data_IF_686756686960
#
_entry.id   IF_686756686960
#
_cell.length_a   1.000
_cell.length_b   1.000
_cell.length_c   1.000
_cell.angle_alpha   90.00
_cell.angle_beta   90.00
_cell.angle_gamma   90.00
#
_symmetry.space_group_name_H-M   'P 1'
#
loop_
_entity.id
_entity.type
_entity.pdbx_description
1 polymer ?
#
# COMPACT_ATOMS: atom_id res chain seq x y z
N UNK A 1 -7.09 -29.26 -19.32
CA UNK A 1 -5.34 -27.93 -19.00
C UNK A 1 -7.03 -26.30 -19.29
N UNK A 2 -7.84 -26.54 -19.08
CA UNK A 2 -8.87 -25.27 -19.48
C UNK A 2 -9.48 -25.26 -17.99
N UNK A 3 -9.67 -25.80 -16.85
CA UNK A 3 -10.13 -25.38 -15.57
C UNK A 3 -9.38 -24.62 -14.61
N UNK A 4 -7.87 -25.08 -15.03
CA UNK A 4 -6.89 -23.63 -13.63
C UNK A 4 -6.57 -22.55 -14.35
N UNK A 5 -7.65 -21.96 -15.53
CA UNK A 5 -7.54 -20.46 -15.82
C UNK A 5 -8.56 -19.63 -15.15
N UNK A 6 -9.61 -20.63 -15.02
CA UNK A 6 -10.98 -19.96 -14.40
C UNK A 6 -10.88 -19.37 -12.80
N UNK A 7 -10.08 -20.27 -12.15
CA UNK A 7 -10.02 -20.03 -10.50
C UNK A 7 -8.78 -18.98 -10.79
N UNK A 8 -7.77 -18.71 -11.05
CA UNK A 8 -6.90 -17.93 -10.89
C UNK A 8 -7.51 -16.32 -11.39
N UNK A 9 -8.38 -16.26 -12.52
CA UNK A 9 -9.36 -15.32 -12.35
C UNK A 9 -9.80 -14.52 -11.80
N UNK A 10 -10.61 -15.72 -10.76
CA UNK A 10 -11.66 -15.42 -9.75
C UNK A 10 -11.29 -15.37 -8.28
N UNK A 11 -9.86 -15.33 -8.21
CA UNK A 11 -8.89 -14.91 -6.83
C UNK A 11 -8.85 -13.82 -7.49
N UNK A 12 -8.11 -13.24 -8.38
CA UNK A 12 -7.72 -12.04 -8.53
C UNK A 12 -8.59 -10.72 -8.49
N UNK A 13 -9.80 -11.18 -8.96
CA UNK A 13 -10.92 -10.11 -8.75
C UNK A 13 -11.58 -10.18 -7.78
N UNK A 14 -11.28 -11.16 -6.62
CA UNK A 14 -12.09 -11.31 -5.17
C UNK A 14 -10.72 -10.19 -4.51
N UNK A 15 -9.87 -10.03 -4.96
CA UNK A 15 -8.49 -9.26 -4.19
C UNK A 15 -8.48 -7.96 -4.72
N UNK A 16 -9.53 -7.56 -5.43
CA UNK A 16 -9.39 -5.95 -5.81
C UNK A 16 -10.99 -5.46 -5.41
N UNK A 17 -11.61 -6.50 -5.27
CA UNK A 17 -12.81 -5.90 -4.90
C UNK A 17 -13.08 -5.38 -3.29
N UNK A 18 -12.13 -6.21 -2.23
CA UNK A 18 -11.84 -6.02 -1.00
C UNK A 18 -11.19 -4.88 -0.56
N UNK A 19 -10.56 -3.79 -1.74
CA UNK A 19 -9.44 -3.05 -1.42
C UNK A 19 -10.55 -1.09 -1.04
N UNK A 20 -12.01 -1.82 -1.55
CA UNK A 20 -13.12 -0.19 -1.52
C UNK A 20 -13.88 -0.62 -0.51
N UNK A 21 -13.68 -1.32 0.50
CA UNK A 21 -14.67 -1.87 1.94
C UNK A 21 -14.08 -0.70 3.33
N UNK A 22 -12.82 0.04 2.84
CA UNK A 22 -12.65 0.48 4.68
C UNK A 22 -12.82 1.75 4.66
N UNK A 23 -13.75 2.80 3.70
CA UNK A 23 -13.84 4.06 4.38
C UNK A 23 -15.17 4.51 4.79
N UNK A 24 -16.06 3.82 5.40
CA UNK A 24 -17.60 3.90 5.12
C UNK A 24 -18.13 3.77 6.82
N UNK A 25 -17.04 4.02 8.08
CA UNK A 25 -17.47 3.57 9.08
C UNK A 25 -17.38 5.02 9.97
N UNK A 26 -17.07 5.89 9.86
CA UNK A 26 -16.42 7.16 11.01
C UNK A 26 -17.08 8.53 10.34
N UNK A 27 -17.68 9.22 9.53
CA UNK A 27 -18.06 10.35 9.19
C UNK A 27 -19.48 10.41 9.50
N UNK A 28 -19.88 10.93 10.58
CA UNK A 28 -21.43 11.78 11.17
C UNK A 28 -20.61 13.15 10.65
N UNK A 29 -21.00 13.79 9.26
CA UNK A 29 -19.97 15.29 9.00
C UNK A 29 -21.93 15.78 9.07
N UNK A 30 -21.85 16.97 10.67
CA UNK A 30 -22.47 18.26 10.32
C UNK A 30 -22.47 18.78 8.72
N UNK A 31 -23.75 18.80 7.94
CA UNK A 31 -24.27 19.46 7.02
C UNK A 31 -24.10 20.95 7.29
N UNK A 32 -23.09 21.60 6.61
CA UNK A 32 -22.84 23.06 6.27
C UNK A 32 -23.82 23.21 5.51
N UNK A 33 -24.21 24.62 5.72
CA UNK A 33 -25.43 25.30 4.88
C UNK A 33 -24.86 25.54 3.13
N UNK A 34 -25.17 25.35 1.91
CA UNK A 34 -24.58 25.86 0.68
C UNK A 34 -24.00 24.20 0.02
N UNK A 35 -24.09 23.26 0.39
CA UNK A 35 -23.23 22.27 -0.26
C UNK A 35 -24.34 22.40 -1.97
N UNK A 36 -23.28 22.39 -2.85
CA UNK A 36 -23.75 22.55 -4.46
C UNK A 36 -24.12 20.59 -4.16
N UNK A 37 -25.36 20.32 -5.19
CA UNK A 37 -25.70 19.42 -5.22
C UNK A 37 -25.77 18.90 -6.55
N UNK A 38 -24.88 17.55 -7.19
CA UNK A 38 -24.58 17.52 -8.74
C UNK A 38 -25.78 16.06 -8.62
N UNK A 39 -26.82 16.78 -9.53
CA UNK A 39 -28.25 16.06 -9.97
C UNK A 39 -27.68 14.49 -10.85
N UNK A 40 -27.83 13.55 -10.78
CA UNK A 40 -27.41 12.39 -11.74
C UNK A 40 -28.35 12.61 -12.99
N UNK A 41 -29.52 13.21 -13.27
CA UNK A 41 -30.36 13.44 -14.14
C UNK A 41 -29.73 14.14 -15.06
N UNK A 42 -29.08 15.08 -14.55
CA UNK A 42 -28.43 16.21 -15.70
C UNK A 42 -27.11 15.69 -16.41
N UNK A 43 -26.88 14.26 -15.50
CA UNK A 43 -25.91 13.70 -16.45
C UNK A 43 -25.70 13.26 -18.01
N UNK A 44 -24.78 13.13 -18.56
CA UNK A 44 -24.98 12.62 -19.91
C UNK A 44 -24.46 10.77 -19.91
N UNK A 45 -25.68 9.71 -20.25
CA UNK A 45 -26.26 8.79 -20.01
C UNK A 45 -25.29 8.39 -21.67
N UNK A 46 -24.65 7.28 -21.01
CA UNK A 46 -24.14 6.35 -22.79
C UNK A 46 -24.47 4.72 -21.73
N UNK A 47 -25.35 3.86 -23.09
CA UNK A 47 -26.22 3.07 -22.62
C UNK A 47 -27.31 2.63 -23.20
N UNK A 48 -28.14 1.54 -23.10
CA UNK A 48 -29.68 1.82 -23.58
C UNK A 48 -30.28 1.40 -22.16
N UNK A 49 -29.57 0.47 -21.20
CA UNK A 49 -30.81 0.08 -20.01
C UNK A 49 -30.90 1.26 -18.89
N UNK A 50 -29.28 2.02 -18.60
CA UNK A 50 -29.44 3.12 -17.75
C UNK A 50 -30.56 4.12 -18.35
N UNK A 51 -31.49 4.68 -17.05
CA UNK A 51 -32.55 5.30 -17.38
C UNK A 51 -33.00 6.38 -15.78
N UNK A 52 -33.65 7.40 -16.41
CA UNK A 52 -34.34 8.19 -15.55
C UNK A 52 -35.35 7.01 -15.18
N UNK A 53 -35.55 7.06 -13.44
CA UNK A 53 -36.86 6.88 -13.04
C UNK A 53 -37.50 7.64 -12.38
N UNK A 54 -39.10 8.14 -12.23
CA UNK A 54 -39.56 9.31 -11.18
C UNK A 54 -39.20 8.26 -9.69
N UNK A 55 -38.79 8.87 -8.71
CA UNK A 55 -38.69 8.09 -7.27
C UNK A 55 -39.72 8.88 -6.69
N UNK A 56 -40.35 9.12 -5.62
CA UNK A 56 -40.97 9.58 -4.33
C UNK A 56 -40.01 10.14 -3.26
N UNK A 57 -39.48 11.36 -3.32
CA UNK A 57 -38.45 11.96 -2.04
C UNK A 57 -37.11 11.69 -2.40
N UNK A 58 -36.84 11.63 -3.98
CA UNK A 58 -35.91 11.97 -4.61
C UNK A 58 -35.43 13.62 -4.60
N UNK A 59 -34.46 13.90 -4.93
CA UNK A 59 -33.92 15.07 -5.18
C UNK A 59 -34.46 15.44 -6.57
N UNK A 60 -34.89 16.32 -6.95
CA UNK A 60 -35.62 16.99 -8.15
C UNK A 60 -36.78 15.61 -8.34
N UNK A 61 -37.10 14.63 -7.73
CA UNK A 61 -37.94 14.02 -7.83
C UNK A 61 -37.55 12.42 -9.17
N UNK A 62 -36.32 12.16 -9.00
CA UNK A 62 -35.98 11.55 -9.85
C UNK A 62 -34.75 10.98 -9.36
N UNK A 63 -34.71 9.90 -10.00
CA UNK A 63 -33.12 9.19 -10.13
C UNK A 63 -32.43 8.57 -11.02
N UNK A 64 -31.66 8.40 -11.24
CA UNK A 64 -30.70 7.30 -12.38
C UNK A 64 -30.29 5.77 -12.35
N UNK A 65 -30.86 5.01 -12.49
CA UNK A 65 -31.06 3.48 -12.46
C UNK A 65 -29.75 3.02 -13.22
N UNK A 66 -28.95 2.45 -12.32
CA UNK A 66 -28.07 1.77 -13.31
C UNK A 66 -28.09 0.30 -12.93
N UNK A 67 -27.70 -0.53 -14.35
CA UNK A 67 -28.16 -1.84 -14.80
C UNK A 67 -27.73 -2.92 -15.03
N UNK A 68 -26.74 -2.51 -16.23
CA UNK A 68 -26.48 -3.31 -17.20
C UNK A 68 -24.74 -2.82 -17.29
N UNK A 69 -23.82 -3.93 -16.43
CA UNK A 69 -22.56 -3.75 -16.88
C UNK A 69 -22.00 -2.77 -17.90
N UNK A 70 -21.27 -1.87 -17.88
CA UNK A 70 -20.43 -1.20 -18.90
C UNK A 70 -21.06 -0.29 -19.32
N UNK A 71 -22.55 0.67 -18.41
CA UNK A 71 -23.05 1.67 -19.40
C UNK A 71 -22.44 2.44 -18.21
N UNK A 72 -22.53 4.08 -18.98
CA UNK A 72 -21.86 5.14 -18.07
C UNK A 72 -22.68 6.62 -17.48
N UNK A 73 -22.58 7.06 -17.03
CA UNK A 73 -23.22 8.52 -16.84
C UNK A 73 -22.18 9.33 -16.25
N UNK A 74 -22.19 10.43 -17.44
CA UNK A 74 -20.79 11.35 -16.88
C UNK A 74 -21.72 12.73 -16.81
N UNK A 75 -20.69 13.41 -15.68
CA UNK A 75 -21.07 15.03 -15.50
C UNK A 75 -20.10 15.49 -14.77
N UNK A 76 -19.86 16.78 -15.31
CA UNK A 76 -19.04 17.98 -14.77
C UNK A 76 -19.47 18.13 -13.53
N UNK A 77 -18.21 18.85 -13.11
CA UNK A 77 -18.35 19.75 -11.49
C UNK A 77 -17.09 20.52 -11.80
N UNK A 78 -17.62 21.19 -11.21
CA UNK A 78 -16.26 22.45 -11.27
C UNK A 78 -15.82 22.96 -9.57
N UNK A 79 -14.29 23.11 -9.04
CA UNK A 79 -14.15 23.16 -7.78
C UNK A 79 -12.99 24.35 -8.12
N UNK A 80 -13.14 25.11 -6.86
CA UNK A 80 -12.39 26.64 -6.77
C UNK A 80 -11.01 25.99 -6.45
N UNK A 81 -10.41 24.79 -5.82
CA UNK A 81 -9.34 24.78 -5.54
C UNK A 81 -8.91 22.82 -6.16
N UNK A 82 -7.61 22.90 -6.76
CA UNK A 82 -6.96 21.46 -6.78
C UNK A 82 -6.74 20.79 -5.51
N UNK A 83 -7.18 19.80 -5.41
CA UNK A 83 -7.15 18.62 -4.24
C UNK A 83 -8.15 17.57 -3.94
N UNK A 84 -7.78 17.28 -2.61
CA UNK A 84 -9.36 16.18 -2.52
C UNK A 84 -10.33 16.21 -2.17
N UNK A 85 -11.56 15.60 -2.61
CA UNK A 85 -12.76 15.95 -2.36
C UNK A 85 -13.36 14.90 -1.47
N UNK A 86 -13.60 14.71 -0.83
CA UNK A 86 -15.19 13.64 -0.34
C UNK A 86 -16.02 13.45 -1.35
N UNK A 87 -16.47 12.62 -2.14
CA UNK A 87 -17.67 12.02 -2.72
C UNK A 87 -18.82 11.72 -1.95
N UNK A 88 -19.91 12.65 -1.60
CA UNK A 88 -21.08 12.10 -0.76
C UNK A 88 -22.06 11.55 -1.92
N UNK A 89 -22.91 10.50 -1.84
CA UNK A 89 -23.74 9.70 -2.72
C UNK A 89 -24.93 9.83 -2.22
N UNK A 90 -25.93 10.35 -2.70
CA UNK A 90 -27.26 10.04 -2.13
C UNK A 90 -27.78 8.60 -3.58
N UNK A 91 -28.22 7.37 -3.01
CA UNK A 91 -28.50 6.12 -3.28
C UNK A 91 -29.13 5.16 -2.71
N UNK A 92 -29.39 4.20 -3.78
CA UNK A 92 -30.32 3.43 -3.09
C UNK A 92 -29.76 1.90 -4.00
N UNK A 93 -29.64 0.64 -2.85
CA UNK A 93 -29.75 -0.60 -3.50
C UNK A 93 -30.70 -1.58 -3.63
N UNK A 94 -30.26 -2.89 -4.06
CA UNK A 94 -31.63 -3.61 -4.06
C UNK A 94 -31.74 -4.43 -2.92
N UNK A 95 -31.20 -4.40 -1.67
CA UNK A 95 -31.30 -5.03 -0.75
C UNK A 95 -29.91 -5.78 -0.27
N UNK A 96 -28.95 -5.45 -0.93
CA UNK A 96 -27.09 -5.66 -1.00
C UNK A 96 -26.52 -4.89 -1.40
N UNK A 97 -25.32 -5.55 -0.84
CA UNK A 97 -24.02 -4.07 -1.05
C UNK A 97 -23.76 -4.13 -2.48
N UNK A 98 -23.47 -2.91 -3.47
CA UNK A 98 -22.75 -2.70 -4.75
C UNK A 98 -21.76 -2.52 -5.12
N UNK A 99 -21.06 -2.70 -6.14
CA UNK A 99 -20.06 -1.69 -6.47
C UNK A 99 -19.67 -1.34 -7.95
N UNK A 100 -19.44 0.07 -8.06
CA UNK A 100 -19.72 0.53 -9.29
C UNK A 100 -18.12 1.18 -9.77
N UNK A 101 -18.03 1.61 -10.83
CA UNK A 101 -16.50 2.49 -10.60
C UNK A 101 -16.57 3.69 -11.21
N UNK A 102 -15.70 4.33 -10.97
CA UNK A 102 -15.22 5.60 -10.86
C UNK A 102 -14.14 6.17 -12.17
N UNK A 103 -14.56 7.11 -12.70
CA UNK A 103 -13.35 7.61 -13.78
C UNK A 103 -13.16 9.24 -13.47
N UNK A 104 -12.39 9.96 -12.80
CA UNK A 104 -12.19 10.84 -13.26
C UNK A 104 -10.80 11.50 -14.08
N UNK A 105 -11.66 13.05 -14.77
CA UNK A 105 -10.87 13.44 -15.75
C UNK A 105 -10.43 12.24 -16.97
N UNK A 106 -11.00 11.18 -17.15
CA UNK A 106 -10.76 9.91 -17.93
C UNK A 106 -9.83 8.71 -17.52
N UNK A 107 -9.45 9.06 -16.23
CA UNK A 107 -8.30 8.27 -15.75
C UNK A 107 -9.33 7.77 -14.48
N UNK A 108 -9.34 6.24 -14.69
CA UNK A 108 -9.81 5.19 -13.30
C UNK A 108 -9.00 5.66 -11.98
N UNK A 109 -10.19 5.83 -10.73
CA UNK A 109 -10.16 6.24 -9.87
C UNK A 109 -10.19 4.89 -8.82
N UNK A 110 -10.85 4.12 -9.36
CA UNK A 110 -11.32 2.44 -8.66
C UNK A 110 -12.73 2.75 -8.34
N UNK A 111 -13.28 1.36 -7.91
CA UNK A 111 -14.05 0.98 -7.25
C UNK A 111 -15.04 1.87 -6.49
N UNK A 112 -16.13 1.92 -6.38
CA UNK A 112 -16.93 2.56 -5.44
C UNK A 112 -17.61 1.51 -4.93
N UNK A 113 -17.56 1.50 -3.76
CA UNK A 113 -18.03 0.06 -2.90
C UNK A 113 -19.62 1.16 -2.10
N UNK A 114 -20.23 0.73 -2.70
CA UNK A 114 -22.27 0.86 -2.07
C UNK A 114 -22.75 -0.05 -1.11
N UNK A 115 -22.53 0.45 0.16
CA UNK A 115 -23.60 -0.23 1.26
C UNK A 115 -25.09 -0.77 0.64
N UNK A 116 -25.60 -1.42 1.62
CA UNK A 116 -26.81 -1.83 1.58
C UNK A 116 -27.60 -0.50 2.11
N UNK A 117 -28.15 0.34 1.19
CA UNK A 117 -29.34 1.30 1.59
C UNK A 117 -30.77 0.75 1.11
N UNK A 118 -31.56 0.34 1.30
CA UNK A 118 -33.18 0.09 1.41
C UNK A 118 -33.50 1.14 0.45
N UNK A 119 -33.85 2.74 1.09
CA UNK A 119 -34.10 3.84 0.69
C UNK A 119 -32.75 4.79 0.38
N UNK A 120 -33.19 5.87 0.10
CA UNK A 120 -32.10 6.57 -0.43
C UNK A 120 -31.89 6.95 0.57
N UNK A 121 -29.99 7.16 0.38
CA UNK A 121 -29.69 7.66 1.55
C UNK A 121 -28.12 7.95 1.23
N UNK A 122 -27.75 9.09 1.48
CA UNK A 122 -26.44 10.13 1.26
C UNK A 122 -25.13 9.06 2.67
N UNK A 123 -24.13 8.99 1.52
CA UNK A 123 -23.32 7.87 2.56
C UNK A 123 -21.40 8.51 1.80
N UNK A 124 -20.65 8.81 2.47
CA UNK A 124 -19.61 8.94 1.81
C UNK A 124 -19.10 7.42 0.98
N UNK A 125 -18.32 7.48 0.11
CA UNK A 125 -18.10 6.70 -0.91
C UNK A 125 -16.88 6.70 -1.57
N UNK A 126 -16.15 7.85 -1.42
CA UNK A 126 -15.03 7.60 -2.31
C UNK A 126 -14.22 8.85 -1.63
N UNK A 127 -12.97 9.25 -1.94
CA UNK A 127 -12.31 10.81 -1.19
C UNK A 127 -11.53 10.47 -2.82
N UNK A 128 -11.17 11.61 -3.61
CA UNK A 128 -11.43 11.72 -4.90
C UNK A 128 -10.56 12.98 -5.25
N UNK A 129 -9.08 12.76 -6.09
CA UNK A 129 -8.64 14.33 -6.30
C UNK A 129 -9.33 14.44 -7.89
N UNK A 130 -9.22 16.40 -7.76
CA UNK A 130 -9.89 17.52 -8.64
C UNK A 130 -9.14 18.25 -8.69
N UNK A 131 -8.83 18.80 -10.26
CA UNK A 131 -7.79 20.19 -10.62
C UNK A 131 -8.79 21.04 -10.20
N UNK A 132 -8.63 22.56 -9.35
CA UNK A 132 -9.34 23.84 -9.97
C UNK A 132 -10.15 23.77 -11.31
N UNK A 133 -10.95 23.97 -11.40
CA UNK A 133 -12.11 24.02 -12.49
C UNK A 133 -12.88 23.04 -12.93
N UNK A 134 -12.88 23.08 -14.20
CA UNK A 134 -14.07 21.69 -14.59
C UNK A 134 -13.05 20.28 -14.08
N UNK A 135 -13.87 19.84 -13.87
CA UNK A 135 -13.82 17.91 -13.64
C UNK A 135 -14.69 17.30 -14.60
N UNK A 136 -14.58 16.13 -15.29
CA UNK A 136 -15.63 15.10 -15.66
C UNK A 136 -15.72 13.89 -14.58
N UNK A 137 -16.57 13.70 -13.80
CA UNK A 137 -16.75 12.42 -12.98
C UNK A 137 -17.53 11.48 -14.20
N UNK A 138 -16.73 10.48 -14.15
CA UNK A 138 -17.50 9.17 -14.80
C UNK A 138 -17.60 8.06 -14.25
N UNK A 139 -19.42 8.28 -14.26
CA UNK A 139 -19.46 6.47 -13.19
C UNK A 139 -20.10 5.44 -13.86
N UNK A 140 -19.56 4.10 -14.33
CA UNK A 140 -20.15 3.14 -14.58
C UNK A 140 -20.27 2.05 -14.01
N UNK A 141 -21.62 1.69 -14.88
CA UNK A 141 -22.04 0.18 -13.73
C UNK A 141 -21.65 -0.77 -13.99
N UNK A 142 -21.02 -1.74 -12.83
CA UNK A 142 -19.86 -2.73 -12.82
C UNK A 142 -20.61 -3.87 -12.27
N UNK A 143 -20.93 -3.99 -10.98
CA UNK A 143 -21.56 -4.54 -10.35
C UNK A 143 -23.15 -4.57 -9.93
N UNK A 144 -24.35 -4.77 -10.10
CA UNK A 144 -25.45 -4.64 -9.07
C UNK A 144 -26.14 -3.74 -9.28
N UNK A 145 -27.74 -3.87 -9.11
CA UNK A 145 -28.21 -2.42 -9.54
C UNK A 145 -28.18 -1.36 -8.56
N UNK A 146 -28.25 -0.20 -8.93
CA UNK A 146 -28.24 1.07 -8.26
C UNK A 146 -28.83 2.10 -8.47
N UNK A 147 -29.75 2.80 -7.83
CA UNK A 147 -30.79 3.86 -7.97
C UNK A 147 -29.63 5.21 -7.49
N UNK A 148 -29.37 6.02 -8.24
CA UNK A 148 -28.28 7.38 -7.90
C UNK A 148 -29.71 8.64 -8.15
N UNK A 149 -29.56 9.33 -6.97
CA UNK A 149 -29.79 10.12 -6.95
C UNK A 149 -29.22 11.61 -7.09
N UNK A 150 -28.40 11.96 -6.33
CA UNK A 150 -27.36 13.32 -6.39
C UNK A 150 -26.14 12.68 -5.63
N UNK A 151 -25.15 13.74 -5.52
CA UNK A 151 -23.90 13.69 -4.93
C UNK A 151 -23.70 15.13 -4.83
N UNK A 152 -22.63 15.52 -3.94
CA UNK A 152 -21.90 16.27 -2.90
C UNK A 152 -20.44 16.24 -3.50
N UNK A 153 -19.54 17.31 -2.88
CA UNK A 153 -18.04 17.52 -2.93
C UNK A 153 -17.79 18.31 -1.69
N UNK A 154 -17.46 17.50 -1.17
CA UNK A 154 -16.78 18.53 -0.01
C UNK A 154 -15.50 18.11 0.41
N UNK A 155 -14.87 19.16 1.04
CA UNK A 155 -13.14 19.50 1.65
C UNK A 155 -13.30 18.73 2.80
N UNK A 156 -12.50 17.56 2.37
CA UNK A 156 -12.28 16.69 3.72
C UNK A 156 -11.42 17.39 4.89
N UNK A 157 -12.04 16.76 5.71
CA UNK A 157 -11.84 17.24 6.69
C UNK A 157 -10.15 16.53 6.91
N UNK A 158 -8.59 17.14 6.79
CA UNK A 158 -7.94 16.48 7.34
C UNK A 158 -7.37 16.22 8.24
N UNK A 159 -6.88 15.40 8.85
CA UNK A 159 -5.89 15.17 9.94
C UNK A 159 -4.95 15.94 9.61
N UNK A 160 -3.91 16.67 11.10
CA UNK A 160 -3.17 17.15 11.08
C UNK A 160 -1.84 16.31 10.68
N UNK A 161 -1.21 16.52 9.73
CA UNK A 161 0.24 16.13 9.49
C UNK A 161 1.20 16.12 10.45
N UNK A 162 1.34 15.91 11.43
CA UNK A 162 2.58 15.69 12.82
C UNK A 162 3.38 14.64 12.99
N UNK A 163 4.31 14.50 12.90
CA UNK A 163 5.35 13.25 13.07
C UNK A 163 6.21 13.42 14.40
N UNK A 164 6.34 12.78 15.15
CA UNK A 164 7.19 12.69 16.14
C UNK A 164 8.90 12.06 15.56
N UNK A 165 10.13 12.56 15.67
CA UNK A 165 11.18 12.24 15.62
C UNK A 165 12.01 11.20 16.74
N UNK A 166 10.89 10.63 17.54
CA UNK A 166 11.24 9.70 18.90
C UNK A 166 11.37 8.89 18.13
N UNK A 167 12.45 8.25 18.43
CA UNK A 167 12.62 6.57 18.02
C UNK A 167 12.07 5.68 19.01
N UNK A 168 12.09 4.35 18.45
CA UNK A 168 11.75 3.26 19.01
C UNK A 168 12.64 3.16 20.13
N UNK A 169 13.76 2.68 19.61
CA UNK A 169 14.97 2.06 19.76
C UNK A 169 16.04 3.33 20.91
N UNK A 170 15.83 3.78 21.40
CA UNK A 170 15.96 4.50 22.49
C UNK A 170 17.75 4.44 22.74
N UNK A 171 18.47 3.94 22.18
CA UNK A 171 20.07 3.89 22.19
C UNK A 171 20.42 3.90 20.44
N UNK A 172 19.28 4.50 19.62
CA UNK A 172 19.60 4.69 18.20
C UNK A 172 20.89 5.56 17.55
N UNK A 173 21.21 4.84 16.84
CA UNK A 173 22.96 5.99 16.70
C UNK A 173 22.67 7.34 16.38
N UNK A 174 23.01 8.04 16.43
CA UNK A 174 23.58 9.33 16.12
C UNK A 174 22.96 10.32 14.82
N UNK A 175 23.25 9.08 13.75
CA UNK A 175 23.36 8.81 12.63
C UNK A 175 21.72 8.69 12.02
N UNK A 176 21.43 7.41 13.14
CA UNK A 176 19.86 7.18 12.60
C UNK A 176 18.87 8.45 13.37
N UNK A 177 19.01 8.68 14.93
CA UNK A 177 18.43 10.07 14.75
C UNK A 177 18.51 11.06 13.97
N UNK A 178 19.52 11.03 13.03
CA UNK A 178 19.41 12.58 12.30
C UNK A 178 18.59 12.08 10.99
N UNK A 179 18.60 10.89 10.46
CA UNK A 179 17.68 10.34 9.28
C UNK A 179 15.86 10.32 10.06
N UNK A 180 15.58 10.33 10.96
CA UNK A 180 14.30 10.21 11.98
C UNK A 180 14.10 11.98 12.02
N UNK A 181 15.00 12.69 12.47
CA UNK A 181 14.90 14.24 12.18
C UNK A 181 14.48 14.72 11.00
N UNK A 182 15.29 13.91 9.93
CA UNK A 182 15.08 14.48 8.70
C UNK A 182 13.49 14.27 8.13
N UNK A 183 13.43 13.10 8.25
CA UNK A 183 12.27 12.51 7.31
C UNK A 183 11.12 12.73 8.69
N UNK A 184 10.86 13.50 10.14
CA UNK A 184 9.66 14.44 10.44
C UNK A 184 9.41 15.73 10.23
N UNK A 185 10.99 15.95 9.55
CA UNK A 185 10.91 17.88 9.07
C UNK A 185 10.30 17.74 7.95
N UNK A 186 10.39 16.54 7.14
CA UNK A 186 9.79 17.29 5.75
C UNK A 186 8.66 16.73 5.34
N UNK A 187 8.18 15.55 6.76
CA UNK A 187 6.88 15.30 6.74
C UNK A 187 5.62 16.58 6.34
N UNK A 188 4.80 16.28 5.70
CA UNK A 188 4.00 17.02 5.10
C UNK A 188 3.99 17.91 4.34
N UNK A 189 5.63 18.27 3.83
CA UNK A 189 6.19 18.79 3.35
C UNK A 189 6.52 18.41 1.39
N UNK A 190 6.91 17.83 1.77
CA UNK A 190 7.98 16.98 1.16
C UNK A 190 7.37 15.47 0.50
N UNK A 191 7.76 15.19 -0.56
CA UNK A 191 7.63 13.60 -0.86
C UNK A 191 8.83 13.62 -1.34
N UNK A 192 9.47 12.50 -0.26
CA UNK A 192 11.45 11.83 -1.11
C UNK A 192 10.97 10.82 -2.03
N UNK A 193 11.12 10.58 -3.12
CA UNK A 193 11.53 9.54 -4.42
C UNK A 193 12.47 8.90 -3.75
N UNK A 194 11.78 7.61 -3.99
CA UNK A 194 12.60 6.00 -3.97
C UNK A 194 12.63 5.44 -5.47
N UNK A 195 13.77 4.57 -5.66
CA UNK A 195 13.67 3.08 -6.55
C UNK A 195 13.70 2.00 -5.78
N UNK A 196 12.74 0.70 -6.17
CA UNK A 196 13.45 -0.57 -5.86
C UNK A 196 14.57 -0.71 -6.88
N UNK A 197 15.71 -1.73 -5.93
CA UNK A 197 16.55 -2.28 -6.67
C UNK A 197 16.03 -4.09 -7.32
N UNK A 198 16.19 -4.02 -8.75
CA UNK A 198 15.87 -5.55 -9.17
C UNK A 198 16.49 -6.81 -9.23
N UNK A 199 17.61 -6.46 -8.29
CA UNK A 199 18.46 -8.05 -8.17
C UNK A 199 18.55 -8.56 -9.46
N UNK A 200 19.21 -7.85 -10.43
CA UNK A 200 20.10 -8.43 -11.36
C UNK A 200 19.11 -9.60 -11.68
N UNK A 201 18.21 -9.00 -12.66
CA UNK A 201 17.00 -9.69 -13.90
C UNK A 201 18.09 -9.60 -15.21
N UNK A 202 17.94 -10.89 -15.70
CA UNK A 202 18.62 -11.05 -16.72
C UNK A 202 19.90 -9.82 -17.57
N UNK A 203 19.63 -9.32 -18.23
CA UNK A 203 21.21 -8.78 -18.70
C UNK A 203 21.20 -7.41 -17.72
N UNK A 204 20.67 -7.09 -16.93
CA UNK A 204 20.88 -5.76 -16.20
C UNK A 204 21.57 -6.57 -14.92
N UNK A 205 21.89 -5.23 -14.62
CA UNK A 205 22.49 -5.29 -13.36
C UNK A 205 21.48 -4.31 -11.98
N UNK A 206 22.75 -4.31 -10.72
CA UNK A 206 21.81 -3.73 -9.72
C UNK A 206 21.45 -2.22 -10.34
N UNK A 207 22.26 -1.73 -11.00
CA UNK A 207 22.07 -0.06 -11.06
C UNK A 207 21.13 0.17 -12.13
N UNK A 208 20.94 -0.33 -12.96
CA UNK A 208 20.02 -0.53 -14.21
C UNK A 208 18.81 0.48 -14.33
N UNK A 209 18.03 0.83 -12.95
CA UNK A 209 17.02 1.68 -13.17
C UNK A 209 17.18 2.60 -12.28
N UNK A 210 18.23 3.05 -11.88
CA UNK A 210 19.12 3.74 -11.21
C UNK A 210 19.62 5.05 -12.50
N UNK A 211 20.30 4.13 -13.17
CA UNK A 211 21.05 4.94 -14.54
C UNK A 211 20.06 5.05 -15.56
N UNK A 212 18.88 4.77 -15.30
CA UNK A 212 17.78 4.91 -16.63
C UNK A 212 16.83 6.19 -15.84
N UNK A 213 16.68 6.21 -14.81
CA UNK A 213 16.14 7.43 -14.28
C UNK A 213 17.47 8.55 -14.32
N UNK A 214 18.27 8.25 -13.72
CA UNK A 214 19.54 9.46 -14.57
C UNK A 214 19.54 9.92 -15.46
N UNK A 215 19.80 8.77 -16.65
CA UNK A 215 19.51 9.85 -17.96
C UNK A 215 18.50 10.17 -18.37
N UNK A 216 17.28 9.48 -18.06
CA UNK A 216 15.89 10.37 -18.57
C UNK A 216 15.66 12.03 -17.74
N UNK A 217 16.44 11.97 -15.98
CA UNK A 217 15.93 13.06 -15.52
C UNK A 217 16.70 13.59 -15.09
N UNK A 218 18.16 13.42 -15.30
CA UNK A 218 19.42 14.57 -14.93
C UNK A 218 19.91 14.35 -13.23
N UNK A 219 18.75 13.27 -12.55
CA UNK A 219 18.77 13.05 -11.21
C UNK A 219 18.93 11.57 -10.76
N UNK A 220 18.98 11.36 -9.51
CA UNK A 220 18.84 9.85 -8.91
C UNK A 220 18.09 10.19 -7.72
N UNK A 221 17.10 9.02 -7.92
CA UNK A 221 15.86 8.73 -6.65
C UNK A 221 17.40 9.25 -5.57
N UNK A 222 16.20 9.86 -4.26
CA UNK A 222 16.69 9.60 -2.97
C UNK A 222 17.07 8.57 -2.24
N UNK A 223 15.89 7.76 -2.37
CA UNK A 223 16.06 6.26 -1.33
C UNK A 223 16.10 5.35 -2.32
N UNK A 224 17.27 4.27 -2.19
CA UNK A 224 17.25 2.90 -2.72
C UNK A 224 16.40 1.99 -1.90
N UNK A 225 15.78 0.79 -2.66
CA UNK A 225 14.55 0.02 -1.89
C UNK A 225 15.91 -1.16 -1.86
N UNK A 226 16.15 -2.05 -0.83
CA UNK A 226 17.04 -3.38 -1.15
C UNK A 226 15.62 -4.46 -0.31
N UNK A 227 16.37 -5.38 -0.71
CA UNK A 227 15.78 -6.59 0.02
C UNK A 227 17.29 -7.76 0.88
N UNK A 228 16.89 -8.26 1.68
CA UNK A 228 17.98 -9.25 2.15
C UNK A 228 17.26 -10.34 2.06
N UNK A 229 16.33 -10.63 0.80
CA UNK A 229 16.09 -11.80 0.74
C UNK A 229 17.26 -13.18 0.02
N UNK A 230 18.45 -12.35 -0.06
CA UNK A 230 19.79 -13.13 -0.38
C UNK A 230 20.53 -13.64 1.31
N UNK A 231 20.06 -13.01 2.19
CA UNK A 231 20.87 -12.82 3.59
C UNK A 231 20.03 -14.22 3.97
N UNK A 232 20.28 -15.65 3.60
CA UNK A 232 19.50 -17.03 4.19
C UNK A 232 20.59 -18.05 4.34
N UNK A 233 20.14 -18.72 5.21
CA UNK A 233 21.12 -19.95 5.60
C UNK A 233 20.49 -21.03 4.69
N UNK A 234 19.57 -20.92 3.91
CA UNK A 234 19.46 -22.16 2.88
C UNK A 234 20.60 -21.81 1.82
N UNK A 235 20.68 -20.75 0.97
CA UNK A 235 21.38 -20.70 0.34
C UNK A 235 22.89 -20.43 0.61
N UNK A 236 23.20 -19.52 2.03
CA UNK A 236 24.47 -19.51 2.21
C UNK A 236 25.45 -17.99 1.31
N UNK A 237 24.96 -17.50 0.57
CA UNK A 237 25.15 -16.43 -0.37
C UNK A 237 25.37 -14.69 0.12
N UNK A 238 25.93 -14.28 -0.08
CA UNK A 238 25.79 -12.68 -0.25
C UNK A 238 25.87 -12.07 -1.49
N UNK A 239 25.12 -11.47 -1.88
CA UNK A 239 25.04 -11.02 -3.42
C UNK A 239 25.64 -9.58 -3.23
N UNK A 240 26.24 -8.70 -2.12
CA UNK A 240 26.52 -7.86 -2.21
C UNK A 240 26.00 -6.44 -1.97
N UNK A 241 24.85 -7.30 -1.49
CA UNK A 241 23.96 -5.70 -0.83
C UNK A 241 23.90 -5.08 -0.03
N UNK A 242 24.86 -5.36 1.28
CA UNK A 242 25.25 -4.37 2.25
C UNK A 242 26.32 -3.28 1.49
N UNK A 243 27.22 -3.36 0.40
CA UNK A 243 28.31 -3.22 0.15
C UNK A 243 27.48 -1.66 -0.69
N UNK A 244 26.48 -1.84 -1.44
CA UNK A 244 25.71 -1.52 -2.39
C UNK A 244 24.34 -0.01 -1.30
N UNK A 245 24.52 -0.55 -0.18
CA UNK A 245 23.37 0.38 0.75
C UNK A 245 24.91 1.05 1.30
N UNK A 246 25.89 0.70 1.67
CA UNK A 246 26.80 1.72 2.36
C UNK A 246 27.44 2.48 1.13
N UNK A 247 27.74 2.53 -0.04
CA UNK A 247 28.10 3.17 -1.18
C UNK A 247 26.79 4.18 -1.62
N UNK A 248 25.57 3.54 -1.42
CA UNK A 248 24.38 4.88 -1.65
C UNK A 248 24.31 6.07 -0.68
N UNK A 249 24.63 5.73 0.61
CA UNK A 249 24.75 6.11 1.80
C UNK A 249 25.93 7.34 1.98
N UNK A 250 27.19 6.59 1.24
CA UNK A 250 28.33 7.68 1.61
C UNK A 250 28.12 8.47 0.17
N UNK A 251 28.26 7.80 -0.70
CA UNK A 251 29.26 8.39 -1.79
C UNK A 251 27.79 9.19 -2.96
N UNK A 252 26.52 8.36 -2.87
CA UNK A 252 25.23 8.99 -3.73
C UNK A 252 24.45 10.18 -2.63
N UNK A 253 24.77 10.65 -1.32
CA UNK A 253 24.50 11.14 -0.24
C UNK A 253 22.51 10.82 -0.12
N UNK A 254 21.94 9.02 -0.28
CA UNK A 254 20.87 9.12 -0.19
C UNK A 254 20.26 8.21 1.24
N UNK A 255 19.46 7.44 1.21
CA UNK A 255 18.83 6.62 1.89
C UNK A 255 18.51 5.58 1.58
N UNK A 256 18.73 4.68 2.49
CA UNK A 256 18.33 3.21 2.22
C UNK A 256 17.28 2.36 3.20
N UNK A 257 16.40 1.73 2.22
CA UNK A 257 15.46 1.15 3.30
C UNK A 257 15.43 -0.12 2.54
N UNK A 258 15.18 -1.51 3.53
CA UNK A 258 15.24 -2.68 2.96
C UNK A 258 13.72 -3.80 3.44
N UNK A 259 13.45 -4.26 2.74
CA UNK A 259 12.59 -5.56 3.15
C UNK A 259 13.47 -6.67 3.52
N UNK A 260 12.79 -7.94 3.80
CA UNK A 260 13.08 -9.16 4.49
C UNK A 260 12.03 -10.15 3.57
N UNK A 261 12.31 -11.25 2.74
CA UNK A 261 11.64 -12.15 1.91
C UNK A 261 12.48 -13.22 2.86
N UNK A 262 11.93 -13.61 3.91
CA UNK A 262 12.75 -14.36 4.71
C UNK A 262 12.21 -16.27 4.35
N UNK A 263 12.74 -16.59 3.50
CA UNK A 263 12.38 -17.82 2.84
C UNK A 263 13.11 -19.08 3.73
N UNK A 264 12.24 -20.50 3.52
CA UNK A 264 12.09 -21.35 4.82
C UNK A 264 12.01 -22.75 3.75
N UNK A 265 12.80 -23.52 3.94
CA UNK A 265 12.39 -25.17 3.25
C UNK A 265 10.50 -25.50 3.08
N UNK A 266 10.38 -26.17 1.77
CA UNK A 266 8.95 -26.05 1.02
C UNK A 266 8.75 -27.78 1.99
N UNK A 267 9.97 -28.62 2.46
CA UNK A 267 9.78 -29.65 3.12
C UNK A 267 10.32 -29.17 4.46
N UNK A 268 9.99 -28.47 5.73
CA UNK A 268 10.43 -28.12 7.03
C UNK A 268 10.52 -29.23 7.63
N UNK A 269 10.13 -30.36 8.14
CA UNK A 269 9.71 -31.44 8.74
C UNK A 269 10.92 -32.09 8.44
N UNK A 270 11.57 -32.50 7.09
CA UNK A 270 12.95 -32.96 6.51
C UNK A 270 14.34 -32.35 6.44
N UNK A 271 13.98 -30.93 6.60
CA UNK A 271 15.33 -29.95 6.34
C UNK A 271 15.69 -30.38 8.09
N UNK A 272 17.11 -30.83 7.75
CA UNK A 272 18.02 -30.41 8.79
C UNK A 272 19.00 -29.11 8.80
N UNK A 273 19.32 -28.65 9.85
CA UNK A 273 19.21 -26.86 10.37
C UNK A 273 20.91 -27.09 9.59
N UNK A 274 20.96 -26.21 9.12
CA UNK A 274 22.53 -26.15 8.35
C UNK A 274 22.52 -26.63 6.79
N UNK A 275 21.95 -27.48 6.83
CA UNK A 275 21.37 -28.01 5.08
C UNK A 275 21.43 -26.98 3.88
N UNK A 276 21.91 -26.83 3.37
CA UNK A 276 21.55 -26.49 1.70
C UNK A 276 20.60 -26.66 0.95
N UNK A 277 19.69 -26.09 0.68
CA UNK A 277 18.38 -26.06 -0.65
C UNK A 277 18.84 -25.34 -1.73
N UNK A 278 18.68 -25.80 -2.65
CA UNK A 278 17.96 -25.12 -4.17
C UNK A 278 16.79 -24.59 -3.74
N UNK A 279 17.09 -22.63 -5.05
CA UNK A 279 16.15 -22.07 -4.82
C UNK A 279 14.32 -22.41 -4.94
N UNK A 280 14.37 -23.62 -6.02
CA UNK A 280 13.30 -24.15 -6.30
C UNK A 280 12.70 -24.36 -4.44
N UNK A 281 13.36 -25.10 -4.12
CA UNK A 281 13.13 -26.48 -2.79
C UNK A 281 13.25 -24.71 -1.50
N UNK A 282 12.82 -23.69 -1.47
CA UNK A 282 12.84 -22.69 -0.37
C UNK A 282 11.56 -21.67 -1.23
N UNK A 283 10.79 -21.34 -0.45
CA UNK A 283 9.53 -20.60 -0.23
C UNK A 283 9.52 -19.71 0.80
N UNK A 284 8.42 -18.34 0.70
CA UNK A 284 8.13 -17.71 1.75
C UNK A 284 6.83 -17.50 1.46
N UNK A 285 6.35 -18.76 0.25
CA UNK A 285 4.63 -18.71 1.04
C UNK A 285 3.84 -19.78 1.67
N UNK A 286 2.85 -19.75 2.59
CA UNK A 286 2.26 -20.47 3.60
C UNK A 286 1.66 -21.46 2.73
N UNK A 287 1.10 -21.53 1.97
CA UNK A 287 1.05 -22.77 1.52
C UNK A 287 1.85 -23.85 0.42
N UNK A 288 3.30 -23.20 0.49
CA UNK A 288 4.07 -24.13 -0.05
C UNK A 288 5.17 -24.86 0.99
N UNK A 289 4.93 -24.67 2.18
CA UNK A 289 5.67 -25.24 2.79
C UNK A 289 4.86 -25.51 4.20
N UNK A 290 5.45 -26.98 5.14
CA UNK A 290 4.98 -27.16 6.25
C UNK A 290 5.68 -26.51 7.69
N UNK A 291 6.61 -25.71 7.66
CA UNK A 291 6.76 -24.62 8.87
C UNK A 291 5.93 -23.64 8.97
N UNK A 292 6.09 -24.18 10.45
CA UNK A 292 4.75 -23.17 11.34
C UNK A 292 5.21 -22.97 11.98
N UNK A 293 4.67 -21.41 12.03
CA UNK A 293 4.94 -19.82 12.49
C UNK A 293 4.90 -19.64 13.73
N UNK A 294 3.92 -20.56 14.33
CA UNK A 294 3.22 -20.43 15.54
C UNK A 294 4.53 -20.68 16.62
N UNK A 295 5.49 -22.14 16.33
CA UNK A 295 6.05 -22.85 16.75
C UNK A 295 8.03 -21.91 16.62
N UNK A 296 8.21 -20.74 16.04
CA UNK A 296 8.83 -19.77 16.13
C UNK A 296 9.13 -19.23 17.91
N UNK A 297 7.85 -19.06 18.27
CA UNK A 297 7.76 -18.41 19.53
C UNK A 297 8.08 -19.58 20.93
N UNK A 298 8.23 -20.60 20.49
CA UNK A 298 8.53 -21.97 21.43
C UNK A 298 9.68 -22.15 21.75
N UNK A 299 10.03 -22.25 22.88
CA UNK A 299 11.85 -22.76 22.72
C UNK A 299 11.89 -24.00 22.82
N UNK A 300 13.03 -24.23 21.99
CA UNK A 300 13.20 -26.06 22.16
C UNK A 300 13.08 -26.28 20.35
N UNK A 301 12.15 -25.68 19.70
CA UNK A 301 11.60 -25.99 18.48
C UNK A 301 12.54 -26.10 17.64
N UNK A 302 12.24 -26.32 16.38
CA UNK A 302 13.52 -26.64 14.63
C UNK A 302 13.00 -25.18 14.21
N UNK A 303 11.66 -24.77 14.69
CA UNK A 303 11.31 -23.95 13.56
C UNK A 303 12.02 -22.36 14.25
N UNK A 304 11.78 -22.39 15.76
CA UNK A 304 12.73 -21.19 16.68
C UNK A 304 14.24 -21.11 16.23
N UNK A 305 14.78 -22.71 15.90
CA UNK A 305 16.18 -22.46 16.14
C UNK A 305 16.44 -22.27 14.57
N UNK A 306 15.45 -22.36 13.64
CA UNK A 306 16.20 -22.19 12.02
C UNK A 306 16.10 -20.38 12.01
N UNK A 307 14.82 -19.67 12.80
CA UNK A 307 14.58 -18.38 13.09
C UNK A 307 15.64 -17.51 13.74
N UNK A 308 15.98 -18.16 14.46
CA UNK A 308 17.12 -17.40 15.14
C UNK A 308 18.32 -17.62 14.59
N UNK A 309 18.27 -18.72 13.40
CA UNK A 309 19.64 -18.76 12.90
C UNK A 309 19.27 -17.56 11.47
N UNK A 310 18.24 -17.60 10.77
CA UNK A 310 18.13 -16.45 9.94
C UNK A 310 18.36 -15.06 10.61
N UNK A 311 17.73 -15.04 11.81
CA UNK A 311 18.07 -13.60 13.20
C UNK A 311 19.38 -13.34 12.39
N UNK A 312 20.53 -14.23 13.28
CA UNK A 312 22.06 -14.13 13.31
C UNK A 312 22.65 -13.55 11.72
N UNK A 313 22.36 -14.40 10.69
CA UNK A 313 22.67 -14.25 9.76
C UNK A 313 22.55 -12.70 9.18
N UNK A 314 20.83 -12.08 9.26
CA UNK A 314 21.00 -10.76 9.09
C UNK A 314 21.17 -9.90 9.47
N UNK A 315 21.94 -10.35 11.53
CA UNK A 315 22.37 -9.38 12.50
C UNK A 315 23.97 -8.88 12.13
N UNK A 316 24.58 -10.01 11.37
CA UNK A 316 25.53 -9.74 10.96
C UNK A 316 26.35 -8.80 9.63
N UNK A 317 25.01 -9.04 8.67
CA UNK A 317 25.00 -7.90 7.65
C UNK A 317 24.47 -6.19 7.72
N UNK A 318 23.31 -6.24 9.06
CA UNK A 318 23.16 -4.54 9.51
C UNK A 318 24.27 -4.47 10.27
N UNK A 319 25.20 -5.42 11.24
CA UNK A 319 26.73 -5.07 11.80
C UNK A 319 27.24 -4.00 10.92
N UNK A 320 27.05 -4.64 9.62
CA UNK A 320 28.45 -4.04 8.56
C UNK A 320 28.23 -3.01 8.33
N UNK A 321 26.66 -2.24 8.19
CA UNK A 321 26.12 -1.05 7.67
C UNK A 321 26.30 -0.32 8.93
N UNK A 322 26.12 -0.86 10.25
CA UNK A 322 26.30 0.12 11.49
C UNK A 322 27.69 0.38 11.96
N UNK A 323 28.69 -0.63 11.51
CA UNK A 323 30.06 0.00 11.44
C UNK A 323 30.72 0.70 10.91
N UNK A 324 29.41 0.81 9.84
CA UNK A 324 29.64 1.84 8.50
C UNK A 324 29.28 3.40 8.89
N UNK A 325 28.44 3.53 10.24
CA UNK A 325 27.65 4.38 9.98
C UNK A 325 26.52 4.33 9.42
N UNK A 326 26.20 3.49 9.07
CA UNK A 326 24.60 3.89 7.94
C UNK A 326 23.32 3.25 8.92
N UNK A 327 22.55 4.46 9.22
CA UNK A 327 21.02 4.01 9.17
C UNK A 327 20.39 3.80 8.05
N UNK A 328 19.60 2.69 8.85
CA UNK A 328 18.44 2.06 7.33
C UNK A 328 17.13 2.06 7.86
N UNK A 329 16.08 2.53 6.93
CA UNK A 329 15.25 1.83 7.39
C UNK A 329 14.47 0.64 6.95
N UNK A 330 14.07 -0.60 7.92
CA UNK A 330 14.23 -1.80 7.96
C UNK A 330 12.03 -2.06 7.96
N UNK A 331 12.16 -2.69 7.12
CA UNK A 331 10.33 -3.19 6.39
C UNK A 331 10.77 -5.11 6.74
N UNK A 332 10.74 -5.71 8.01
CA UNK A 332 10.59 -7.07 8.00
C UNK A 332 9.37 -7.02 7.96
N UNK A 333 8.74 -8.91 8.14
CA UNK A 333 7.57 -9.22 8.26
C UNK A 333 6.59 -8.08 7.80
N UNK A 334 6.59 -7.67 6.26
CA UNK A 334 5.96 -7.04 5.33
C UNK A 334 4.78 -7.84 5.28
N UNK A 335 3.64 -6.93 4.67
CA UNK A 335 1.99 -7.37 4.10
C UNK A 335 2.16 -8.64 5.01
N UNK A 336 1.94 -9.19 6.30
CA UNK A 336 1.32 -10.07 7.12
C UNK A 336 0.01 -10.42 6.85
N UNK A 337 -0.91 -9.11 6.67
CA UNK A 337 -2.10 -9.55 6.87
C UNK A 337 -2.77 -9.82 5.49
N UNK A 338 -2.44 -9.57 4.75
CA UNK A 338 -2.28 -10.37 2.78
C UNK A 338 -3.74 -9.70 2.22
N UNK A 339 -4.43 -10.64 2.17
CA UNK A 339 -6.03 -10.37 1.36
C UNK A 339 -7.08 -9.59 2.63
N UNK A 340 -6.49 -9.26 4.09
CA UNK A 340 -7.19 -8.83 5.25
C UNK A 340 -8.08 -9.93 6.12
N UNK A 341 -7.98 -9.75 7.29
CA UNK A 341 -8.11 -11.04 7.91
C UNK A 341 -7.01 -11.96 8.64
N UNK A 342 -7.47 -12.68 9.54
CA UNK A 342 -6.81 -13.49 10.18
C UNK A 342 -5.78 -14.27 9.54
N UNK A 343 -6.30 -15.01 8.51
CA UNK A 343 -6.65 -15.98 7.52
C UNK A 343 -5.88 -15.94 6.23
N UNK A 344 -5.37 -14.53 5.31
CA UNK A 344 -5.58 -14.44 4.27
C UNK A 344 -3.77 -13.73 4.05
N UNK A 345 -2.40 -14.13 4.75
CA UNK A 345 -1.47 -14.35 4.84
C UNK A 345 -0.99 -14.42 3.65
N UNK A 346 -0.24 -13.95 2.78
CA UNK A 346 0.12 -14.72 1.03
C UNK A 346 1.69 -14.80 1.71
N UNK A 347 2.08 -15.08 2.76
CA UNK A 347 3.61 -15.01 3.40
C UNK A 347 3.47 -15.95 4.76
N UNK A 348 4.47 -16.62 5.18
CA UNK A 348 4.53 -17.49 6.10
C UNK A 348 4.38 -17.19 7.65
N UNK A 349 4.94 -16.24 7.04
CA UNK A 349 5.19 -15.00 9.02
C UNK A 349 3.84 -14.29 9.07
N UNK A 350 2.56 -14.43 8.30
CA UNK A 350 1.32 -14.22 8.70
C UNK A 350 0.24 -15.10 8.81
N UNK A 351 0.93 -16.32 8.69
CA UNK A 351 -0.07 -17.78 8.50
C UNK A 351 -0.82 -18.09 9.90
N UNK A 352 -0.73 -17.66 10.98
CA UNK A 352 -1.01 -17.92 12.07
C UNK A 352 -1.56 -16.80 12.88
N UNK A 353 -2.01 -15.65 12.11
CA UNK A 353 -3.01 -15.08 12.36
C UNK A 353 -2.19 -14.00 13.70
N UNK A 354 -3.00 -12.52 13.43
CA UNK A 354 -2.21 -11.13 14.15
C UNK A 354 -1.59 -11.35 15.49
N UNK A 355 -2.23 -12.59 16.70
CA UNK A 355 -1.40 -12.69 17.53
C UNK A 355 0.13 -12.90 17.49
N UNK A 356 0.17 -14.11 16.92
CA UNK A 356 1.24 -14.70 16.59
C UNK A 356 2.31 -13.91 16.22
N UNK A 357 2.03 -12.85 15.09
CA UNK A 357 2.75 -11.90 14.33
C UNK A 357 3.10 -10.79 15.13
N UNK A 358 2.42 -10.45 15.68
CA UNK A 358 2.93 -9.16 16.67
C UNK A 358 4.19 -9.46 17.60
N UNK A 359 3.51 -11.03 17.89
CA UNK A 359 5.07 -12.09 19.29
C UNK A 359 5.89 -12.15 18.16
N UNK A 360 5.63 -12.43 17.03
CA UNK A 360 7.00 -12.60 16.28
C UNK A 360 7.47 -11.36 15.71
N UNK A 361 7.25 -10.17 15.60
CA UNK A 361 7.81 -8.91 15.68
C UNK A 361 8.34 -8.45 16.79
N UNK A 362 7.78 -8.24 17.72
CA UNK A 362 8.63 -8.12 18.64
C UNK A 362 9.92 -9.15 19.63
N UNK A 363 10.09 -10.29 19.09
CA UNK A 363 10.53 -11.33 19.30
C UNK A 363 11.99 -10.82 17.91
N UNK A 364 11.78 -10.15 16.93
CA UNK A 364 12.68 -9.59 15.67
C UNK A 364 13.54 -8.48 16.28
N UNK A 365 12.59 -8.01 16.70
CA UNK A 365 12.67 -6.63 17.23
C UNK A 365 14.14 -6.81 18.58
N UNK A 366 13.57 -7.38 19.27
CA UNK A 366 14.09 -7.56 20.55
C UNK A 366 15.73 -8.61 20.58
N UNK A 367 15.89 -9.28 19.49
CA UNK A 367 16.68 -10.22 19.06
C UNK A 367 17.48 -9.07 18.66
N UNK A 368 17.36 -8.43 17.36
CA UNK A 368 18.27 -7.55 16.54
C UNK A 368 18.70 -6.21 17.14
N UNK A 369 17.77 -5.61 17.98
CA UNK A 369 18.14 -4.71 18.67
C UNK A 369 18.56 -4.73 20.31
N UNK A 370 18.40 -5.14 21.09
CA UNK A 370 18.80 -5.68 22.61
C UNK A 370 19.46 -6.67 22.60
N UNK A 371 19.60 -7.89 21.46
CA UNK A 371 20.56 -9.28 21.82
C UNK A 371 21.88 -8.82 20.88
N UNK A 372 21.73 -8.42 20.28
CA UNK A 372 22.68 -8.07 18.81
C UNK A 372 23.19 -6.69 18.77
N UNK A 373 22.64 -5.87 19.90
CA UNK A 373 22.97 -4.25 20.12
C UNK A 373 22.89 -3.39 18.55
N UNK A 374 21.83 -3.65 17.63
CA UNK A 374 21.85 -3.20 16.29
C UNK A 374 20.94 -2.20 16.78
N UNK A 375 21.17 -0.48 16.90
CA UNK A 375 20.85 0.59 17.23
C UNK A 375 20.85 1.08 15.80
N UNK A 376 21.04 0.95 14.50
CA UNK A 376 21.10 1.97 13.09
C UNK A 376 19.83 1.88 12.29
N UNK A 377 18.58 1.13 13.08
CA UNK A 377 17.91 0.86 12.12
C UNK A 377 16.58 1.61 12.92
N UNK A 378 15.64 2.50 11.43
CA UNK A 378 14.53 3.12 12.05
C UNK A 378 13.57 1.71 11.55
N UNK A 379 12.58 1.16 12.14
CA UNK A 379 11.66 0.15 12.36
C UNK A 379 10.01 0.64 11.97
N UNK A 380 10.36 0.10 10.35
CA UNK A 380 9.13 0.57 9.67
C UNK A 380 8.10 -0.50 9.22
N UNK A 381 6.81 -0.82 10.18
CA UNK A 381 5.73 -1.70 9.68
C UNK A 381 4.69 -1.39 8.71
N UNK A 382 4.49 -2.29 8.16
CA UNK A 382 3.45 -2.54 7.00
C UNK A 382 2.46 -2.76 7.32
N UNK A 383 1.09 -1.49 6.57
CA UNK A 383 0.20 -2.23 7.15
C UNK A 383 -0.72 -1.92 6.13
N UNK A 384 -2.48 -2.55 5.87
CA UNK A 384 -3.18 -2.20 5.08
C UNK A 384 -4.51 -1.64 5.65
N UNK A 385 -5.44 -1.31 4.97
CA UNK A 385 -7.06 -0.44 5.37
C UNK A 385 -7.70 -0.92 5.90
N UNK A 386 -7.74 -2.43 6.09
CA UNK A 386 -9.19 -3.31 6.10
C UNK A 386 -9.07 -2.81 8.33
N UNK A 387 -10.87 -3.60 8.45
CA UNK A 387 -11.21 -3.19 9.57
C UNK A 387 -10.08 -3.93 10.62
N UNK A 388 -9.61 -4.83 9.95
CA UNK A 388 -8.71 -5.77 11.35
C UNK A 388 -7.32 -5.37 11.04
N UNK A 389 -7.04 -4.16 10.14
CA UNK A 389 -4.89 -4.14 10.45
C UNK A 389 -4.69 -3.59 11.39
N UNK A 390 -5.52 -3.28 12.28
CA UNK A 390 -4.80 -2.50 13.91
C UNK A 390 -4.49 -3.90 15.01
N UNK A 391 -5.73 -4.69 14.57
CA UNK A 391 -5.10 -6.23 15.54
C UNK A 391 -3.93 -6.73 15.02
N UNK A 392 -3.01 -6.35 13.77
CA UNK A 392 -1.51 -7.01 13.45
C UNK A 392 -0.32 -5.54 14.26
N UNK A 393 -1.30 -4.83 14.51
CA UNK A 393 -0.21 -3.77 14.79
C UNK A 393 0.84 -3.71 16.30
N UNK A 394 1.98 -3.98 16.14
CA UNK A 394 2.76 -4.30 17.28
C UNK A 394 2.67 -3.41 18.52
N UNK A 395 2.74 -2.54 18.21
CA UNK A 395 2.75 -1.38 19.48
C UNK A 395 4.27 -0.19 19.15
N UNK A 396 3.57 0.75 19.71
CA UNK A 396 4.59 2.26 19.62
C UNK A 396 5.71 1.58 19.73
N UNK A 397 5.93 0.97 21.09
CA UNK A 397 7.22 0.91 21.65
C UNK A 397 8.01 0.04 20.75
N UNK A 398 7.88 -0.56 19.33
CA UNK A 398 8.47 -1.33 18.70
C UNK A 398 8.29 -0.81 16.84
N UNK A 399 8.07 0.27 16.67
CA UNK A 399 6.88 0.61 15.25
C UNK A 399 8.34 2.59 15.29
N UNK A 400 8.51 2.76 13.92
CA UNK A 400 8.69 3.79 14.70
C UNK A 400 7.90 4.68 13.23
N UNK A 401 7.68 3.85 11.77
CA UNK A 401 7.22 4.35 10.41
C UNK A 401 6.14 3.11 10.20
N UNK A 402 4.72 3.80 9.61
CA UNK A 402 4.17 3.40 9.23
C UNK A 402 3.50 3.25 7.91
N UNK A 403 4.17 2.26 7.26
CA UNK A 403 3.45 1.67 5.51
C UNK A 403 2.65 1.15 5.15
N UNK A 404 2.54 1.30 3.74
CA UNK A 404 0.93 0.58 2.63
C UNK A 404 2.33 0.39 1.51
N UNK A 405 1.90 -1.14 0.61
CA UNK A 405 2.11 -1.48 0.10
C UNK A 405 0.89 -1.25 -1.37
N UNK A 406 1.29 0.35 -1.89
CA UNK A 406 0.21 0.45 -2.80
C UNK A 406 0.51 -0.20 -4.39
N UNK A 407 -0.62 -0.59 -5.06
CA UNK A 407 -0.31 -1.35 -6.27
C UNK A 407 -1.76 -0.83 -7.47
N UNK A 408 -2.71 -0.22 -7.06
CA UNK A 408 -3.80 0.26 -7.97
C UNK A 408 -3.37 1.49 -8.94
N UNK A 409 -1.70 1.71 -8.82
CA UNK A 409 -1.54 2.33 -10.08
C UNK A 409 -1.37 1.76 -11.78
N UNK A 410 -1.58 0.44 -11.90
CA UNK A 410 -2.47 -0.77 -12.73
C UNK A 410 -3.88 -0.64 -13.02
N UNK A 411 -4.05 -0.68 -14.40
CA UNK A 411 -5.26 -0.78 -14.99
C UNK A 411 -5.22 -2.29 -15.84
N UNK A 412 -5.87 -3.13 -15.50
CA UNK A 412 -5.87 -4.68 -15.90
C UNK A 412 -7.16 -4.68 -17.18
N UNK A 413 -8.01 -3.61 -17.21
CA UNK A 413 -9.30 -4.03 -17.82
C UNK A 413 -9.21 -4.07 -19.48
N UNK A 414 -8.08 -3.37 -20.21
CA UNK A 414 -7.61 -3.97 -21.69
C UNK A 414 -7.53 -4.95 -21.59
N UNK A 415 -6.80 -6.23 -20.86
CA UNK A 415 -5.83 -7.27 -20.80
C UNK A 415 -4.77 -7.43 -21.13
N UNK A 416 -3.90 -5.86 -21.41
CA UNK A 416 -2.62 -5.33 -20.96
C UNK A 416 -2.49 -4.34 -19.83
N UNK A 417 -1.52 -5.06 -19.15
CA UNK A 417 -1.43 -3.73 -18.13
C UNK A 417 -1.22 -2.18 -18.58
N UNK A 418 -1.26 -1.26 -18.05
CA UNK A 418 -1.13 0.24 -18.53
C UNK A 418 -1.59 1.32 -17.36
N UNK A 419 -0.06 1.10 -16.77
CA UNK A 419 -0.04 2.50 -15.50
C UNK A 419 -0.90 3.57 -15.91
N UNK A 420 -1.75 3.72 -14.45
CA UNK A 420 -2.80 4.82 -14.67
C UNK A 420 -2.19 5.75 -13.32
N UNK A 421 -2.64 7.15 -13.63
CA UNK A 421 -2.87 7.71 -12.68
C UNK A 421 -3.33 7.52 -11.35
N UNK A 422 -3.33 7.31 -10.06
CA UNK A 422 -4.65 6.96 -9.44
C UNK A 422 -4.18 7.65 -7.86
N UNK A 423 -4.13 9.31 -7.75
CA UNK A 423 -3.77 10.05 -7.04
C UNK A 423 -5.05 9.89 -5.76
N UNK A 424 -6.14 9.68 -6.47
CA UNK A 424 -6.97 9.07 -5.48
C UNK A 424 -7.24 8.66 -4.53
N UNK A 425 -6.81 7.06 -4.97
CA UNK A 425 -6.59 5.93 -4.15
C UNK A 425 -5.29 5.84 -3.60
N UNK A 426 -4.66 7.24 -4.17
CA UNK A 426 -3.17 7.42 -3.12
C UNK A 426 -3.46 7.93 -1.77
N UNK A 427 -4.24 9.20 -2.23
CA UNK A 427 -4.31 9.70 -0.70
C UNK A 427 -5.35 9.16 0.03
N UNK A 428 -6.60 8.97 -0.64
CA UNK A 428 -7.37 7.96 0.17
C UNK A 428 -6.82 7.32 1.29
N UNK A 429 -5.82 6.37 1.21
CA UNK A 429 -5.15 5.75 1.54
C UNK A 429 -4.25 5.93 2.62
N UNK A 430 -3.26 7.20 2.15
CA UNK A 430 -2.13 8.12 3.38
C UNK A 430 -3.25 8.39 4.55
N UNK A 431 -4.13 9.10 4.21
CA UNK A 431 -4.89 9.72 4.69
C UNK A 431 -5.78 8.81 6.23
N UNK A 432 -6.56 7.58 5.36
CA UNK A 432 -6.76 6.71 6.44
C UNK A 432 -5.68 5.78 6.69
N UNK A 433 -4.01 5.73 6.88
CA UNK A 433 -3.26 5.21 7.78
C UNK A 433 -2.93 6.52 8.85
N UNK A 434 -3.20 7.92 8.65
CA UNK A 434 -2.88 9.05 9.36
C UNK A 434 -3.55 8.85 10.21
N UNK A 435 -5.08 8.71 9.90
CA UNK A 435 -6.09 8.72 11.30
C UNK A 435 -6.25 7.71 12.00
N UNK A 436 -5.24 6.21 11.11
CA UNK A 436 -5.57 5.03 12.07
C UNK A 436 -4.38 5.10 13.00
N UNK A 437 -3.09 5.67 12.60
CA UNK A 437 -1.95 5.45 13.65
C UNK A 437 -1.52 6.73 13.68
N UNK A 438 -2.26 8.11 14.07
CA UNK A 438 -1.95 9.20 14.38
C UNK A 438 -0.27 9.42 14.94
N UNK A 439 0.03 10.76 14.71
CA UNK A 439 1.44 10.73 15.07
C UNK A 439 3.02 10.34 14.80
N UNK A 440 2.35 8.88 13.76
CA UNK A 440 3.63 8.32 13.26
C UNK A 440 3.87 8.68 11.77
N UNK A 441 5.28 8.93 11.56
CA UNK A 441 5.36 9.25 10.32
C UNK A 441 4.97 7.91 9.03
N UNK A 442 4.00 8.32 8.02
CA UNK A 442 3.42 7.39 7.32
C UNK A 442 4.11 7.56 5.92
N UNK A 443 4.20 6.12 5.54
CA UNK A 443 5.23 6.54 4.01
C UNK A 443 4.14 5.93 3.31
N UNK A 444 4.86 5.84 2.12
CA UNK A 444 4.46 4.66 1.06
C UNK A 444 5.58 3.80 0.60
N UNK A 445 5.78 2.68 0.81
CA UNK A 445 6.39 1.61 0.16
C UNK A 445 6.17 0.91 -1.06
N UNK A 446 7.14 0.21 -1.97
CA UNK A 446 6.32 -0.16 -3.33
C UNK A 446 5.58 -0.14 -4.01
N UNK A 447 5.69 0.60 -4.98
CA UNK A 447 5.16 0.60 -6.05
C UNK A 447 5.54 -0.56 -7.43
N UNK A 448 5.38 -1.65 -7.17
CA UNK A 448 5.28 -2.43 -8.07
C UNK A 448 5.02 -2.20 -9.91
N UNK A 449 5.85 -2.47 -9.87
CA UNK A 449 5.70 -2.24 -12.32
C UNK A 449 5.34 -3.71 -12.24
N UNK A 450 4.27 -4.29 -12.83
CA UNK A 450 4.49 -5.67 -12.95
C UNK A 450 5.09 -5.99 -14.22
N UNK A 451 6.18 -7.28 -14.42
CA UNK A 451 7.22 -7.26 -15.52
C UNK A 451 6.56 -7.31 -16.56
N UNK A 452 6.51 -6.85 -17.76
CA UNK A 452 6.51 -6.61 -19.06
C UNK A 452 6.19 -5.46 -19.58
N UNK A 453 7.29 -5.59 -20.59
CA UNK A 453 7.58 -4.71 -21.74
C UNK A 453 7.52 -2.71 -21.23
N UNK A 454 9.23 -2.50 -21.02
CA UNK A 454 9.66 -1.15 -22.02
C UNK A 454 8.68 0.00 -21.64
N UNK A 455 8.11 0.35 -20.68
CA UNK A 455 7.93 2.02 -19.96
C UNK A 455 8.97 2.31 -19.05
N UNK A 456 9.48 2.98 -19.38
CA UNK A 456 10.29 3.92 -18.49
C UNK A 456 9.28 4.80 -17.62
N UNK A 457 8.72 3.98 -16.58
CA UNK A 457 7.97 4.95 -15.39
C UNK A 457 9.12 4.90 -13.99
N UNK A 458 9.74 6.20 -14.14
CA UNK A 458 9.99 6.70 -12.94
C UNK A 458 8.98 6.53 -11.72
N UNK A 459 9.12 5.72 -11.20
CA UNK A 459 8.43 5.33 -9.82
C UNK A 459 9.14 6.24 -8.86
N UNK A 460 8.64 7.46 -8.69
CA UNK A 460 8.52 7.97 -7.38
C UNK A 460 7.41 7.74 -6.48
N UNK A 461 7.81 7.36 -5.33
CA UNK A 461 6.92 7.23 -4.32
C UNK A 461 6.14 8.55 -4.27
N UNK A 462 5.49 9.23 -5.16
CA UNK A 462 4.16 10.53 -5.41
C UNK A 462 3.37 10.36 -4.10
N UNK A 463 3.25 10.37 -2.90
CA UNK A 463 2.93 10.52 -1.99
C UNK A 463 2.47 12.44 -2.36
N UNK A 464 1.14 12.49 -1.65
CA UNK A 464 0.35 13.94 -1.87
C UNK A 464 1.14 14.80 -1.57
N UNK A 465 1.23 15.70 -2.18
CA UNK A 465 1.36 17.05 -1.97
C UNK A 465 2.14 17.72 -3.09
N UNK A 466 1.62 18.11 -4.39
CA UNK A 466 1.94 18.39 -5.46
C UNK A 466 1.33 19.36 -5.54
N UNK A 467 0.90 20.23 -4.71
CA UNK A 467 -0.09 21.65 -5.16
C UNK A 467 0.65 22.60 -4.73
N UNK A 468 1.76 22.33 -4.81
CA UNK A 468 2.58 24.30 -4.27
C UNK A 468 4.05 24.41 -4.75
N UNK A 469 4.26 23.45 -5.60
CA UNK A 469 5.55 23.70 -6.97
C UNK A 469 5.15 24.08 -8.40
N UNK A 470 4.56 25.83 -8.31
CA UNK A 470 4.88 26.86 -9.41
C UNK A 470 6.11 26.53 -9.52
N UNK A 471 6.63 26.55 -11.12
CA UNK A 471 7.70 26.91 -11.00
C UNK A 471 7.97 28.22 -11.95
N UNK A 472 8.90 29.05 -10.65
CA UNK A 472 9.43 30.49 -11.20
C UNK A 472 9.81 30.67 -11.83
N UNK A 473 10.10 30.89 -13.28
CA UNK A 473 11.30 31.26 -14.27
C UNK A 473 12.54 30.29 -13.53
#
# INVERSE_FOLDING_TARGET
MKIKKKVFAASLAAAMALNAVCVSSFFTGVSAAGETKYEFESGKITGTSMKEEDVEGASGGKVVHMKEAGESIKLTVNVEKTGMYDLNICYATDGSAKTQKLNVNGSPVGDIALSNHVDLSESNVARIKLNAGENELEFVSYWGWTQFDYFTLTEPNYPELSATSDLADKNATPETQSLMNYLASVYGEHIISGQQEIYKYGPHDFDYEFNYIKDTTGKLPAIRGFDFLNTNPLYGSEDGTVDRMISWVKDSKGIVTASWHITVPKDFSNYNIGDKVDWANGTYKPDETDFDTAKVLEEGTKEREYYMLCLKMLAEQIQKLQDAGVPMIFRPLHEAEGGGGEDKSWFWWGKSGSAVYKDLWKLTYKTLTEDYGLHNIIWEWNSYTFETSTNWYPGDEYVDLVAYDKYNCTDYSTGTPVLVHNDSAIGGTFYSLVEQYGGKTTAFQHWKISRWKRLAGCISARGMMADRITPTS
#
